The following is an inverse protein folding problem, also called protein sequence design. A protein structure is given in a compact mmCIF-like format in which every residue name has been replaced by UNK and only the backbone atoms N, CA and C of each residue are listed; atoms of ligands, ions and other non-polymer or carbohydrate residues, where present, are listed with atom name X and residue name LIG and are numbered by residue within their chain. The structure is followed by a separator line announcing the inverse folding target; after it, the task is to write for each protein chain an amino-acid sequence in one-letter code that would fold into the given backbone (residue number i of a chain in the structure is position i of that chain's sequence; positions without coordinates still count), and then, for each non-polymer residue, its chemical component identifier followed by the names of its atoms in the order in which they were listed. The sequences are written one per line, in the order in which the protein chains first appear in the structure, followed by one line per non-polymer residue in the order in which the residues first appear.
data_IF_682127052322
#
_entry.id   IF_682127052322
#
_cell.length_a   1.000
_cell.length_b   1.000
_cell.length_c   1.000
_cell.angle_alpha   90.00
_cell.angle_beta   90.00
_cell.angle_gamma   90.00
#
_symmetry.space_group_name_H-M   'P 1'
#
loop_
_entity.id
_entity.type
_entity.pdbx_description
1 polymer ?
#
# COMPACT_ATOMS: atom_id res chain seq x y z
N UNK A 1 27.68 5.04 -5.91
CA UNK A 1 26.71 5.70 -5.19
C UNK A 1 26.35 4.65 -3.96
N UNK A 2 26.50 5.31 -2.45
CA UNK A 2 26.47 4.61 -1.41
C UNK A 2 25.05 3.83 -1.70
N UNK A 3 24.66 2.75 -0.71
CA UNK A 3 23.14 2.35 -1.01
C UNK A 3 22.38 2.83 0.21
N UNK A 4 21.35 3.55 0.07
CA UNK A 4 20.10 3.44 0.96
C UNK A 4 20.28 2.11 2.33
N UNK A 5 19.72 2.32 3.59
CA UNK A 5 19.26 1.79 4.28
C UNK A 5 17.80 1.25 3.73
N UNK A 6 18.17 0.11 4.31
CA UNK A 6 16.22 -0.47 3.87
C UNK A 6 15.51 -0.44 5.20
N UNK A 7 14.30 -0.20 4.88
CA UNK A 7 13.66 -0.24 6.17
C UNK A 7 12.22 -0.91 5.62
N UNK A 8 11.82 -2.48 6.39
CA UNK A 8 10.69 -3.61 5.94
C UNK A 8 9.47 -3.01 6.92
N UNK A 9 8.44 -2.52 6.05
CA UNK A 9 7.15 -2.57 6.89
C UNK A 9 6.48 -3.99 6.28
N UNK A 10 6.00 -4.25 7.48
CA UNK A 10 5.02 -5.72 7.03
C UNK A 10 3.19 -4.49 6.90
N UNK A 11 2.36 -4.85 6.39
CA UNK A 11 1.06 -4.68 6.02
C UNK A 11 -0.05 -6.00 6.04
N UNK A 12 -0.39 -6.68 7.10
CA UNK A 12 -0.71 -7.87 7.07
C UNK A 12 -2.37 -7.40 7.03
N UNK A 13 -2.84 -7.38 6.29
CA UNK A 13 -4.16 -6.62 5.44
C UNK A 13 -4.94 -7.93 4.85
N UNK A 14 -5.81 -8.23 4.80
CA UNK A 14 -6.66 -9.20 3.84
C UNK A 14 -8.41 -8.33 3.59
N UNK A 15 -8.53 -7.31 4.08
CA UNK A 15 -9.87 -6.65 4.18
C UNK A 15 -10.02 -6.04 2.87
N UNK A 16 -8.98 -6.27 1.84
CA UNK A 16 -9.58 -5.63 0.07
C UNK A 16 -9.93 -6.89 -0.76
N UNK A 17 -9.39 -8.24 -0.17
CA UNK A 17 -9.63 -9.13 -0.82
C UNK A 17 -10.59 -10.24 -0.27
N UNK A 18 -11.27 -11.05 -1.69
CA UNK A 18 -12.02 -11.88 -1.28
C UNK A 18 -12.24 -12.83 -0.44
N UNK A 19 -10.90 -13.45 -0.46
CA UNK A 19 -10.28 -14.55 0.44
C UNK A 19 -9.73 -14.04 1.42
N UNK A 20 -9.79 -14.95 2.61
CA UNK A 20 -8.55 -14.56 3.46
C UNK A 20 -7.06 -15.24 3.54
N UNK A 21 -6.43 -14.67 3.88
CA UNK A 21 -5.01 -15.53 4.28
C UNK A 21 -3.86 -14.66 3.69
N UNK A 22 -3.82 -13.74 2.48
CA UNK A 22 -3.22 -12.66 2.01
C UNK A 22 -2.53 -11.94 3.42
N UNK A 23 -2.87 -11.54 4.91
CA UNK A 23 -2.34 -11.15 5.99
C UNK A 23 -1.22 -12.04 6.20
N UNK A 24 -1.09 -12.96 5.86
CA UNK A 24 0.31 -13.93 5.91
C UNK A 24 1.69 -13.55 5.02
N UNK A 25 1.35 -12.76 4.54
CA UNK A 25 2.36 -12.27 3.12
C UNK A 25 3.60 -12.10 4.07
N UNK A 26 3.51 -10.65 4.94
CA UNK A 26 4.44 -10.38 5.52
C UNK A 26 5.85 -11.32 6.56
N UNK A 27 4.83 -12.36 6.96
CA UNK A 27 5.00 -13.32 8.10
C UNK A 27 6.13 -14.45 6.97
N UNK A 28 5.19 -14.77 5.91
CA UNK A 28 5.55 -15.34 5.02
C UNK A 28 7.10 -15.16 4.34
N UNK A 29 7.15 -14.10 3.70
CA UNK A 29 8.55 -13.20 3.19
C UNK A 29 9.67 -13.23 4.71
N UNK A 30 9.51 -13.10 5.81
CA UNK A 30 10.15 -13.18 6.98
C UNK A 30 10.68 -14.88 7.11
N UNK A 31 9.55 -15.94 7.14
CA UNK A 31 9.87 -17.24 7.21
C UNK A 31 11.09 -17.35 5.50
N UNK A 32 11.01 -16.75 4.85
CA UNK A 32 12.09 -16.97 3.71
C UNK A 32 13.19 -16.22 3.79
N UNK A 33 13.66 -15.53 5.25
CA UNK A 33 14.84 -14.59 5.31
C UNK A 33 15.21 -13.40 4.15
N UNK A 34 13.65 -13.17 3.74
CA UNK A 34 14.61 -12.03 2.46
C UNK A 34 15.52 -10.94 3.73
N UNK A 35 15.29 -10.64 4.62
CA UNK A 35 15.97 -9.42 5.12
C UNK A 35 17.36 -10.20 5.44
N UNK A 36 17.39 -11.46 5.61
CA UNK A 36 18.84 -11.87 5.36
C UNK A 36 19.84 -11.95 4.03
N UNK A 37 18.63 -12.13 2.78
CA UNK A 37 19.29 -11.94 2.01
C UNK A 37 19.76 -10.72 1.12
N UNK A 38 18.82 -9.76 1.65
CA UNK A 38 19.10 -8.64 1.71
C UNK A 38 20.44 -8.36 2.20
N UNK A 39 20.22 -8.31 3.53
CA UNK A 39 22.06 -7.90 3.76
C UNK A 39 23.13 -8.90 3.23
N UNK A 40 23.15 -10.01 2.74
CA UNK A 40 24.00 -11.16 2.35
C UNK A 40 24.40 -10.03 1.10
N UNK A 41 23.70 -9.19 0.35
CA UNK A 41 23.75 -8.51 -0.98
C UNK A 41 24.37 -7.26 -0.78
N UNK A 42 24.74 -6.99 0.31
CA UNK A 42 25.68 -5.70 1.31
C UNK A 42 24.21 -4.66 1.20
N UNK A 43 23.23 -4.70 1.39
CA UNK A 43 22.57 -3.67 1.63
C UNK A 43 22.38 -3.41 3.53
N UNK A 44 22.26 -2.23 3.89
CA UNK A 44 21.92 -2.14 5.40
C UNK A 44 20.35 -2.44 5.91
N UNK A 45 19.78 -3.08 6.61
CA UNK A 45 18.53 -3.35 6.55
C UNK A 45 18.20 -3.45 8.14
N UNK A 46 17.58 -2.35 8.39
CA UNK A 46 17.27 -2.00 9.48
C UNK A 46 16.09 -2.94 10.42
N UNK A 47 15.39 -2.42 11.21
CA UNK A 47 14.11 -2.82 12.13
C UNK A 47 13.19 -3.36 11.43
N UNK A 48 12.32 -4.01 11.42
CA UNK A 48 11.09 -4.67 10.51
C UNK A 48 9.93 -4.04 11.59
N UNK A 49 9.39 -3.66 10.98
CA UNK A 49 8.22 -2.80 11.63
C UNK A 49 6.43 -3.26 11.03
N UNK A 50 5.75 -3.34 11.76
CA UNK A 50 4.43 -3.74 11.46
C UNK A 50 3.41 -2.49 11.40
N UNK A 51 2.72 -2.33 9.98
CA UNK A 51 1.08 -1.63 10.56
C UNK A 51 0.14 -1.85 11.29
N UNK A 52 -0.57 -1.51 12.45
CA UNK A 52 -1.37 -2.11 12.95
C UNK A 52 -2.49 -2.24 12.26
N UNK A 53 -3.09 -3.68 11.77
CA UNK A 53 -4.36 -4.08 11.09
C UNK A 53 -5.30 -4.41 11.86
N UNK A 54 -6.66 -4.07 12.42
CA UNK A 54 -7.54 -4.74 12.86
C UNK A 54 -7.53 -6.39 12.66
N UNK A 55 -8.53 -7.11 13.38
CA UNK A 55 -8.82 -8.34 12.96
C UNK A 55 -9.80 -8.22 12.74
N UNK A 56 -10.04 -9.28 11.22
CA UNK A 56 -11.32 -9.05 11.09
C UNK A 56 -12.43 -10.27 11.75
N UNK A 57 -12.24 -11.20 12.51
CA UNK A 57 -13.04 -11.43 12.88
C UNK A 57 -13.55 -10.71 14.50
N UNK A 58 -13.18 -9.34 14.70
CA UNK A 58 -13.44 -8.21 15.49
C UNK A 58 -14.42 -7.67 14.99
N UNK A 59 -15.03 -7.95 13.78
CA UNK A 59 -15.95 -6.95 12.79
C UNK A 59 -17.13 -7.67 12.18
N UNK A 60 -17.80 -6.99 12.91
CA UNK A 60 -19.41 -7.70 12.44
C UNK A 60 -19.49 -7.62 10.20
N UNK A 61 -19.16 -8.94 9.74
CA UNK A 61 -19.25 -9.17 8.32
C UNK A 61 -19.82 -7.84 7.83
N UNK A 62 -19.11 -7.10 7.01
CA UNK A 62 -19.47 -5.86 6.08
C UNK A 62 -21.19 -6.23 5.52
N UNK A 63 -21.83 -5.57 5.04
CA UNK A 63 -23.18 -5.61 3.92
C UNK A 63 -22.68 -5.80 3.43
N UNK A 64 -23.58 -6.15 2.15
CA UNK A 64 -23.18 -5.94 0.82
C UNK A 64 -22.89 -4.74 0.87
N UNK A 65 -21.66 -4.12 -0.22
CA UNK A 65 -21.69 -2.78 -0.24
C UNK A 65 -20.23 -2.58 -1.35
N UNK A 66 -20.45 -2.34 -2.49
CA UNK A 66 -19.79 -1.38 -3.21
C UNK A 66 -18.43 -1.11 -3.30
N UNK A 67 -18.24 -1.09 -1.34
CA UNK A 67 -16.76 -0.83 -1.44
C UNK A 67 -16.52 -1.62 0.18
N UNK A 68 -16.38 -2.56 0.13
CA UNK A 68 -16.39 -3.58 1.49
C UNK A 68 -14.97 -3.00 2.52
N UNK A 69 -15.24 -2.87 3.32
CA UNK A 69 -14.20 -3.08 4.95
C UNK A 69 -13.58 -0.97 3.99
N UNK A 70 -14.26 -0.27 3.41
CA UNK A 70 -13.81 0.87 3.65
C UNK A 70 -12.96 1.72 4.48
N UNK A 71 -13.56 1.39 5.81
CA UNK A 71 -13.01 2.45 6.74
C UNK A 71 -11.75 1.65 7.54
N UNK A 72 -11.25 0.02 7.19
CA UNK A 72 -10.39 -0.44 7.86
C UNK A 72 -9.24 0.15 6.82
N UNK A 73 -9.53 -0.17 5.73
CA UNK A 73 -8.35 -0.18 4.85
C UNK A 73 -8.09 1.25 4.68
N UNK A 74 -9.50 2.69 4.92
CA UNK A 74 -8.54 3.89 4.77
C UNK A 74 -7.61 3.70 6.24
N UNK A 75 -7.91 3.20 7.36
CA UNK A 75 -7.16 3.20 8.24
C UNK A 75 -5.49 2.63 8.18
N UNK A 76 -5.69 1.63 7.87
CA UNK A 76 -4.30 1.14 7.67
C UNK A 76 -3.85 1.96 6.39
N UNK A 77 -4.39 2.36 5.27
CA UNK A 77 -3.68 2.94 4.34
C UNK A 77 -3.14 4.41 4.77
N UNK A 78 -3.63 5.15 5.59
CA UNK A 78 -3.30 6.33 5.93
C UNK A 78 -2.39 5.88 7.03
N UNK A 79 -2.28 4.90 7.87
CA UNK A 79 -0.86 4.76 8.42
C UNK A 79 0.11 4.35 7.59
N UNK A 80 0.11 4.08 6.80
CA UNK A 80 0.86 3.29 5.79
C UNK A 80 1.72 4.36 5.12
N UNK A 81 0.89 4.98 4.65
CA UNK A 81 0.93 6.62 3.78
C UNK A 81 2.26 7.31 4.88
N UNK A 82 1.77 7.55 6.17
CA UNK A 82 2.46 8.36 6.72
C UNK A 82 4.01 7.66 7.41
N UNK A 83 4.30 6.63 7.54
CA UNK A 83 4.85 5.40 7.65
C UNK A 83 6.22 5.77 6.19
N UNK A 84 5.95 5.46 5.35
CA UNK A 84 6.47 5.67 3.84
C UNK A 84 6.89 6.85 4.27
N UNK A 85 6.12 8.13 4.32
CA UNK A 85 6.85 9.20 4.23
C UNK A 85 8.18 9.41 5.59
N UNK A 86 7.78 9.04 6.67
CA UNK A 86 8.64 8.96 7.27
C UNK A 86 9.99 8.70 6.99
N UNK A 87 9.93 7.33 6.26
CA UNK A 87 10.79 6.37 6.24
C UNK A 87 12.24 7.15 4.86
N UNK A 88 11.07 7.80 3.80
CA UNK A 88 11.67 8.23 3.20
C UNK A 88 12.63 9.96 3.62
N UNK A 89 12.07 10.47 4.43
CA UNK A 89 12.31 11.79 5.38
C UNK A 89 13.71 11.24 5.90
N UNK A 90 14.08 10.01 6.58
CA UNK A 90 14.83 9.49 6.91
C UNK A 90 16.20 9.51 6.31
N UNK A 91 15.30 9.34 4.72
CA UNK A 91 16.79 8.95 3.77
C UNK A 91 16.72 7.54 3.34
N UNK A 92 16.12 6.99 3.71
CA UNK A 92 15.82 5.57 3.84
C UNK A 92 15.33 4.42 2.85
N UNK A 93 14.90 3.74 2.62
CA UNK A 93 14.24 2.90 0.92
C UNK A 93 12.92 2.36 2.08
N UNK A 94 12.16 2.28 1.67
CA UNK A 94 10.98 1.47 2.13
C UNK A 94 10.79 0.29 1.57
N UNK A 95 10.87 -0.87 1.94
CA UNK A 95 10.55 -2.06 1.86
C UNK A 95 8.87 -2.80 2.26
N UNK A 96 8.07 -2.60 1.17
CA UNK A 96 6.83 -3.07 2.14
C UNK A 96 6.51 -4.21 1.58
N UNK A 97 6.20 -4.92 2.53
CA UNK A 97 5.73 -6.44 3.05
C UNK A 97 3.95 -6.60 3.02
N UNK A 98 3.79 -6.90 1.77
CA UNK A 98 2.12 -7.00 1.44
C UNK A 98 0.79 -7.82 1.92
N UNK A 99 -0.21 -7.62 2.20
CA UNK A 99 -1.02 -8.29 2.59
C UNK A 99 -1.82 -7.90 0.96
N UNK A 100 -3.05 -7.81 0.89
CA UNK A 100 -3.74 -7.72 -0.51
C UNK A 100 -3.85 -6.40 -1.00
N UNK A 101 -3.67 -6.17 -2.29
CA UNK A 101 -3.29 -5.15 -3.18
C UNK A 101 -3.80 -3.41 -2.55
N UNK A 102 -4.86 -3.67 -2.12
CA UNK A 102 -5.53 -2.19 -1.53
C UNK A 102 -4.32 -1.25 -1.07
N UNK A 103 -3.38 -2.30 0.16
CA UNK A 103 -2.61 -1.29 0.75
C UNK A 103 -1.15 -0.52 -0.25
N UNK A 104 -1.47 -0.68 -1.19
CA UNK A 104 -0.58 0.35 -2.18
C UNK A 104 -1.21 1.34 -1.95
N UNK A 105 -2.65 2.04 -2.13
CA UNK A 105 -2.97 3.18 -2.01
C UNK A 105 -2.62 4.12 -1.07
N UNK A 106 -2.21 3.34 0.20
CA UNK A 106 -1.22 4.05 1.40
C UNK A 106 0.49 4.26 0.91
N UNK A 107 1.23 3.32 0.09
CA UNK A 107 2.44 3.38 0.26
C UNK A 107 2.67 4.74 -1.00
N UNK A 108 1.80 3.85 -2.03
CA UNK A 108 2.27 4.92 -3.18
C UNK A 108 1.70 6.38 -2.64
N UNK A 109 1.27 6.70 -2.06
CA UNK A 109 0.24 8.30 -1.18
C UNK A 109 1.54 8.25 -0.58
N UNK A 110 2.16 7.91 -0.08
CA UNK A 110 2.90 8.03 1.24
C UNK A 110 4.82 8.94 0.33
N UNK A 111 5.04 8.19 -0.45
CA UNK A 111 6.37 8.41 -1.83
C UNK A 111 5.77 9.54 -2.13
N UNK A 112 4.05 9.58 -2.93
CA UNK A 112 3.75 10.96 -3.47
C UNK A 112 4.14 12.08 -2.81
N UNK A 113 3.40 12.17 -1.41
CA UNK A 113 3.62 13.09 -0.34
C UNK A 113 5.32 13.45 -0.27
N UNK A 114 6.32 12.84 0.09
CA UNK A 114 7.58 13.09 0.09
C UNK A 114 7.74 13.53 -1.03
N UNK A 115 7.88 12.53 -2.63
CA UNK A 115 8.06 13.71 -3.65
C UNK A 115 7.55 15.20 -3.84
N UNK A 116 6.17 15.33 -3.89
CA UNK A 116 5.62 16.63 -3.64
C UNK A 116 6.41 17.66 -2.96
N UNK A 117 6.78 17.38 -2.02
CA UNK A 117 7.87 18.39 -0.92
C UNK A 117 9.07 18.61 -1.45
N UNK A 118 9.24 17.95 -2.00
CA UNK A 118 10.69 18.29 -3.21
C UNK A 118 10.51 18.89 -4.33
N UNK A 119 9.25 19.03 -5.12
CA UNK A 119 8.43 19.71 -6.38
C UNK A 119 8.59 18.39 -7.53
N UNK A 120 9.24 17.14 -6.80
CA UNK A 120 9.36 15.86 -8.12
C UNK A 120 7.80 15.39 -8.03
N UNK A 121 7.89 14.79 -9.60
CA UNK A 121 6.85 13.59 -9.67
C UNK A 121 7.00 12.52 -9.74
N UNK A 122 6.23 11.56 -9.37
CA UNK A 122 5.98 10.16 -9.15
C UNK A 122 5.88 9.75 -10.75
N UNK A 123 6.58 8.98 -10.28
CA UNK A 123 7.11 7.88 -11.33
C UNK A 123 6.43 6.66 -11.26
N UNK A 124 5.07 5.32 -11.34
CA UNK A 124 5.06 4.23 -11.34
C UNK A 124 4.99 3.27 -11.98
N UNK A 125 5.45 2.10 -11.41
CA UNK A 125 5.70 1.08 -12.35
C UNK A 125 4.42 0.00 -11.75
N UNK A 126 3.46 -0.24 -12.34
CA UNK A 126 2.09 -1.62 -11.82
C UNK A 126 2.63 -2.84 -12.77
N UNK A 127 3.82 -3.64 -11.81
CA UNK A 127 3.92 -4.84 -12.28
C UNK A 127 2.84 -5.92 -11.62
N UNK A 128 1.56 -5.65 -12.25
CA UNK A 128 0.53 -6.61 -12.08
C UNK A 128 -0.30 -7.57 -13.21
N UNK A 129 -0.74 -8.99 -13.07
CA UNK A 129 -1.58 -9.66 -13.31
C UNK A 129 -2.76 -8.56 -13.91
N UNK A 130 -3.22 -7.64 -13.36
CA UNK A 130 -4.38 -7.12 -13.23
C UNK A 130 -4.80 -5.44 -13.57
N UNK A 131 -5.12 -4.37 -13.88
CA UNK A 131 -4.96 -3.38 -14.09
C UNK A 131 -4.98 -2.28 -12.90
N UNK A 132 -6.39 -3.03 -11.77
CA UNK A 132 -6.65 -2.36 -10.52
C UNK A 132 -7.70 -1.44 -10.51
N UNK A 133 -7.91 -1.19 -12.00
CA UNK A 133 -8.49 0.33 -12.63
C UNK A 133 -10.15 0.28 -11.99
N UNK A 134 -10.78 -0.74 -11.48
CA UNK A 134 -12.10 -0.46 -10.77
C UNK A 134 -12.57 0.54 -9.82
N UNK A 135 -13.72 1.32 -9.92
CA UNK A 135 -14.25 2.13 -9.28
C UNK A 135 -15.45 1.50 -7.87
N UNK A 136 -15.76 2.53 -7.10
CA UNK A 136 -17.28 1.17 -6.64
C UNK A 136 -18.56 1.45 -7.75
N UNK A 137 -18.05 2.06 -8.51
CA UNK A 137 -19.26 2.02 -9.83
C UNK A 137 -19.07 0.28 -10.70
N UNK A 138 -17.68 0.11 -10.83
CA UNK A 138 -17.29 -0.36 -11.82
C UNK A 138 -16.95 -2.47 -11.39
N UNK A 139 -17.08 -1.82 -9.79
CA UNK A 139 -16.24 -3.20 -9.47
C UNK A 139 -17.60 -4.28 -8.79
N UNK A 140 -17.53 -5.63 -9.75
CA UNK A 140 -18.83 -6.65 -9.63
C UNK A 140 -18.85 -6.80 -8.24
N UNK A 141 -17.83 -6.71 -7.34
CA UNK A 141 -17.45 -7.66 -6.04
C UNK A 141 -17.54 -6.56 -5.14
N UNK A 142 -17.57 -4.95 -5.09
CA UNK A 142 -17.12 -4.37 -4.01
C UNK A 142 -16.08 -4.45 -3.54
N UNK A 143 -14.77 -5.67 -3.62
CA UNK A 143 -13.75 -5.54 -3.18
C UNK A 143 -12.12 -4.45 -3.86
N UNK A 144 -11.81 -3.88 -2.65
CA UNK A 144 -11.09 -2.53 -3.23
C UNK A 144 -9.80 -2.74 -3.18
N UNK A 145 -9.26 -3.99 -3.09
CA UNK A 145 -8.10 -4.49 -4.32
C UNK A 145 -8.03 -4.64 -5.33
N UNK A 146 -9.10 -4.36 -5.66
CA UNK A 146 -9.35 -4.33 -7.50
C UNK A 146 -9.57 -2.26 -7.89
N UNK A 147 -9.18 -1.93 -7.06
CA UNK A 147 -9.54 -0.34 -7.34
C UNK A 147 -8.44 0.46 -7.39
N UNK A 148 -6.97 0.12 -6.44
CA UNK A 148 -5.85 0.70 -5.72
C UNK A 148 -5.79 2.05 -6.78
N UNK A 149 -5.33 1.58 -8.30
CA UNK A 149 -4.66 2.18 -9.28
C UNK A 149 -5.31 3.78 -10.14
N UNK A 150 -7.04 2.89 -9.72
CA UNK A 150 -8.26 4.28 -9.83
C UNK A 150 -7.65 5.21 -8.98
N UNK A 151 -7.97 5.13 -7.36
CA UNK A 151 -7.79 5.64 -6.75
C UNK A 151 -6.67 6.73 -6.56
N UNK A 152 -5.33 5.84 -6.99
CA UNK A 152 -4.08 6.64 -7.13
C UNK A 152 -4.16 7.99 -8.14
N UNK A 153 -4.92 7.82 -9.50
CA UNK A 153 -5.10 8.55 -10.44
C UNK A 153 -5.99 9.33 -9.72
N UNK A 154 -6.73 9.82 -8.76
CA UNK A 154 -7.63 10.40 -8.70
C UNK A 154 -9.17 10.04 -8.87
N UNK A 155 -9.39 8.88 -9.74
CA UNK A 155 -10.64 7.95 -9.76
C UNK A 155 -11.60 7.75 -8.64
N UNK A 156 -12.52 7.19 -8.54
CA UNK A 156 -13.86 6.78 -7.94
C UNK A 156 -14.01 7.50 -6.76
N UNK A 157 -13.85 6.36 -5.81
CA UNK A 157 -14.72 7.13 -4.24
C UNK A 157 -13.49 8.01 -3.71
N UNK A 158 -14.01 8.71 -3.22
CA UNK A 158 -13.39 10.35 -2.47
C UNK A 158 -12.58 10.35 -1.10
N UNK A 159 -13.00 9.23 -0.65
CA UNK A 159 -11.96 8.95 0.82
C UNK A 159 -11.06 8.25 0.26
N UNK A 160 -10.69 7.22 -0.41
CA UNK A 160 -9.95 6.27 -1.27
C UNK A 160 -8.94 7.22 -1.68
N UNK A 161 -9.24 8.26 -2.73
CA UNK A 161 -8.75 9.14 -3.69
C UNK A 161 -7.85 9.63 -2.48
N UNK A 162 -8.62 10.30 -1.32
CA UNK A 162 -8.22 11.17 -0.43
C UNK A 162 -6.89 11.01 0.75
N UNK A 163 -6.81 9.42 0.59
CA UNK A 163 -5.51 8.75 0.99
C UNK A 163 -4.20 9.83 1.54
N UNK A 164 -3.83 10.33 2.28
CA UNK A 164 -2.71 11.01 1.86
C UNK A 164 -2.49 12.28 1.66
N UNK A 165 -4.16 13.07 1.07
CA UNK A 165 -3.99 14.48 0.93
C UNK A 165 -5.01 14.24 -0.67
N UNK A 166 -5.79 15.31 -0.72
CA UNK A 166 -6.75 15.38 -1.46
C UNK A 166 -6.73 15.43 -2.98
N UNK A 167 -5.34 15.42 -3.11
CA UNK A 167 -4.65 15.21 -4.70
C UNK A 167 -4.60 14.07 -5.79
N UNK A 168 -4.60 13.88 -6.82
CA UNK A 168 -4.26 12.23 -7.61
C UNK A 168 -2.63 12.49 -7.08
N UNK A 169 -1.82 10.81 -6.91
CA UNK A 169 -1.11 10.61 -6.51
C UNK A 169 -0.21 10.58 -7.83
N UNK A 170 -0.38 10.20 -8.47
CA UNK A 170 0.27 10.13 -9.37
C UNK A 170 -0.58 10.10 -11.03
N UNK A 171 0.38 10.69 -12.44
CA UNK A 171 -0.08 10.75 -13.50
C UNK A 171 -0.56 10.26 -14.28
N UNK A 172 -1.26 10.09 -15.42
CA UNK A 172 -1.69 8.44 -16.05
C UNK A 172 -0.45 8.48 -17.19
N UNK A 173 0.06 9.78 -17.05
CA UNK A 173 1.55 9.54 -18.43
C UNK A 173 2.40 8.97 -17.59
N UNK A 174 2.64 9.33 -16.27
CA UNK A 174 3.60 8.75 -15.61
C UNK A 174 3.59 6.97 -15.07
N UNK A 175 2.52 6.32 -15.48
CA UNK A 175 2.02 4.80 -14.94
C UNK A 175 2.42 4.63 -16.30
N UNK A 176 3.08 3.04 -16.31
CA UNK A 176 3.80 1.58 -17.39
C UNK A 176 3.52 0.67 -16.40
#
# INVERSE_FOLDING_TARGET
MKKKPIRIVGVPMDFGAQHRGTDMGPSALRVANVAASLREMGYEVGRELDVPVPSMESRAYAEASNLRFKEEILQVCNQLCVRVEDILQDGDFPLIYGGDHSLSMGSVSGVSNFLARENKNLGLIWFDAHGDMNTSDSSPSGNIHGMPLSALLGLGDSDLCSIGGDRAKVSTENVA
#
